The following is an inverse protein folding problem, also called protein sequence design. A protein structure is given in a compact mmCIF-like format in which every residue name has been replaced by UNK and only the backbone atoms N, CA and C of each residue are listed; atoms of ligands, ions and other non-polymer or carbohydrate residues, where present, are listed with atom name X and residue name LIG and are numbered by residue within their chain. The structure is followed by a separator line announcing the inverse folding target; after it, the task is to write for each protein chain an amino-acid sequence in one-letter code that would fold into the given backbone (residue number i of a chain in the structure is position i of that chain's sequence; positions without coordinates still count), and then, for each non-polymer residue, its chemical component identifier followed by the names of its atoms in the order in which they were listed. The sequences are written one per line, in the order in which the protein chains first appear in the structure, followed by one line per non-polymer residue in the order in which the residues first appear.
data_IF_180827388289
#
_entry.id   IF_180827388289
#
_cell.length_a   1.000
_cell.length_b   1.000
_cell.length_c   1.000
_cell.angle_alpha   90.00
_cell.angle_beta   90.00
_cell.angle_gamma   90.00
#
_symmetry.space_group_name_H-M   'P 1'
#
loop_
_entity.id
_entity.type
_entity.pdbx_description
1 polymer ?
#
# COMPACT_ATOMS: atom_id res chain seq x y z
N UNK A 1 16.88 -3.99 15.96
CA UNK A 1 17.39 -3.93 14.87
C UNK A 1 17.30 -2.09 14.09
N UNK A 2 18.29 -1.91 12.90
CA UNK A 2 18.05 -0.73 12.61
C UNK A 2 17.43 -0.79 11.54
N UNK A 3 16.68 -0.07 10.87
CA UNK A 3 15.36 0.35 10.05
C UNK A 3 15.95 -0.14 8.41
N UNK A 4 15.21 -0.32 8.46
CA UNK A 4 15.00 -0.80 6.56
C UNK A 4 15.27 0.14 5.68
N UNK A 5 15.96 0.24 4.68
CA UNK A 5 15.92 1.50 3.95
C UNK A 5 16.13 0.89 2.12
N UNK A 6 15.50 1.13 1.62
CA UNK A 6 15.02 0.82 -0.02
C UNK A 6 15.71 2.28 -1.44
N UNK A 7 16.30 1.25 -2.27
CA UNK A 7 17.16 2.05 -2.85
C UNK A 7 16.59 2.66 -3.98
N UNK A 8 14.91 2.52 -4.14
CA UNK A 8 14.17 3.22 -4.74
C UNK A 8 13.25 3.79 -4.20
N UNK A 9 12.92 4.91 -4.31
CA UNK A 9 11.88 5.85 -3.40
C UNK A 9 10.60 5.54 -3.94
N UNK A 10 9.56 5.59 -3.11
CA UNK A 10 8.07 5.54 -3.45
C UNK A 10 7.36 6.73 -4.63
N UNK A 11 6.84 6.68 -4.83
CA UNK A 11 6.15 7.58 -5.82
C UNK A 11 5.40 7.08 -7.40
N UNK A 12 5.40 7.21 -8.57
CA UNK A 12 5.31 7.35 -9.74
C UNK A 12 5.95 6.57 -10.71
N UNK A 13 5.87 5.77 -11.35
CA UNK A 13 6.67 4.84 -12.16
C UNK A 13 6.44 4.95 -13.29
N UNK A 14 7.27 4.57 -14.35
CA UNK A 14 6.57 4.05 -15.72
C UNK A 14 7.61 3.21 -16.53
N UNK A 15 8.43 2.54 -16.04
CA UNK A 15 9.61 1.47 -16.48
C UNK A 15 9.90 0.51 -15.05
N UNK A 16 9.78 -0.54 -15.31
CA UNK A 16 10.58 -1.37 -13.91
C UNK A 16 11.28 -1.05 -13.07
N UNK A 17 11.29 -1.27 -11.89
CA UNK A 17 12.12 -0.90 -10.49
C UNK A 17 12.87 -2.66 -10.33
N UNK A 18 13.86 -2.13 -9.87
CA UNK A 18 14.87 -3.24 -9.14
C UNK A 18 15.20 -3.03 -7.62
N UNK A 19 14.54 -2.83 -6.53
CA UNK A 19 14.65 -2.75 -5.20
C UNK A 19 15.73 -3.11 -4.86
N UNK A 20 16.64 -2.84 -4.17
CA UNK A 20 17.43 -3.47 -2.87
C UNK A 20 16.34 -2.98 -1.44
N UNK A 21 16.96 -3.74 -0.95
CA UNK A 21 16.28 -3.40 0.77
C UNK A 21 17.45 -3.67 1.73
N UNK A 22 17.92 -3.08 2.49
CA UNK A 22 19.34 -3.14 3.37
C UNK A 22 18.86 -3.04 4.92
N UNK A 23 19.55 -3.11 5.92
CA UNK A 23 19.70 -2.50 7.20
C UNK A 23 21.13 -2.56 7.78
N UNK A 24 21.30 -1.40 8.30
CA UNK A 24 23.09 -1.46 8.86
C UNK A 24 23.42 -2.59 9.87
N UNK A 25 22.32 -3.19 10.63
CA UNK A 25 22.38 -4.50 10.92
C UNK A 25 23.19 -5.61 10.83
N UNK A 26 24.56 -5.68 11.24
CA UNK A 26 24.37 -7.04 10.69
C UNK A 26 23.88 -8.51 11.12
N UNK A 27 24.24 -9.10 10.18
CA UNK A 27 22.89 -10.37 10.00
C UNK A 27 22.00 -10.48 10.64
N UNK A 28 21.11 -9.33 10.36
CA UNK A 28 19.77 -9.53 10.27
C UNK A 28 19.10 -9.93 9.64
N UNK A 29 17.88 -10.80 9.28
CA UNK A 29 16.93 -11.13 8.58
C UNK A 29 16.04 -10.59 8.14
N UNK A 30 15.85 -9.90 6.57
CA UNK A 30 14.70 -8.97 6.64
C UNK A 30 14.06 -9.58 5.71
N UNK A 31 12.60 -9.68 5.78
CA UNK A 31 11.66 -9.85 5.66
C UNK A 31 11.02 -9.14 4.79
N UNK A 32 9.92 -9.30 3.27
CA UNK A 32 9.18 -7.92 2.33
C UNK A 32 7.72 -8.99 2.03
N UNK A 33 7.09 -8.19 2.05
CA UNK A 33 5.75 -8.58 1.21
C UNK A 33 5.31 -7.70 0.47
N UNK A 34 4.45 -7.92 -0.62
CA UNK A 34 4.11 -7.49 -1.71
C UNK A 34 2.67 -7.22 -1.73
N UNK A 35 1.35 -8.00 -1.26
CA UNK A 35 0.52 -8.01 -0.87
C UNK A 35 -0.73 -7.31 -0.59
N UNK A 36 0.17 -6.35 0.86
CA UNK A 36 0.37 -5.21 1.76
C UNK A 36 -0.31 -6.03 3.13
N UNK A 37 -0.37 -7.49 3.38
CA UNK A 37 -0.04 -7.84 4.62
C UNK A 37 1.38 -7.32 5.36
N UNK A 38 1.60 -7.78 6.18
CA UNK A 38 3.05 -7.23 7.35
C UNK A 38 3.79 -8.13 7.04
N UNK A 39 4.98 -7.78 7.08
CA UNK A 39 6.17 -8.62 7.20
C UNK A 39 6.37 -8.83 8.55
N UNK A 40 6.36 -9.90 8.98
CA UNK A 40 6.75 -10.57 10.62
C UNK A 40 8.01 -11.87 10.19
N UNK A 41 8.46 -12.41 11.51
CA UNK A 41 9.63 -13.31 11.45
C UNK A 41 8.76 -14.67 10.97
N UNK A 42 7.41 -14.92 10.44
CA UNK A 42 6.81 -15.69 9.94
C UNK A 42 6.53 -15.37 9.06
N UNK A 43 5.99 -14.24 8.50
CA UNK A 43 5.34 -13.96 7.72
C UNK A 43 6.46 -13.35 6.19
N UNK A 44 5.92 -13.28 4.88
CA UNK A 44 6.74 -12.38 3.82
C UNK A 44 7.83 -13.48 3.60
N UNK A 45 8.53 -12.98 2.19
CA UNK A 45 9.57 -13.75 1.49
C UNK A 45 11.11 -12.83 2.47
N UNK A 46 12.08 -14.08 2.30
CA UNK A 46 13.34 -13.46 2.78
C UNK A 46 13.99 -13.14 1.88
N UNK A 47 14.49 -11.93 2.27
CA UNK A 47 15.11 -10.43 1.11
C UNK A 47 16.84 -11.37 1.07
N UNK A 48 16.93 -11.49 -0.46
CA UNK A 48 18.06 -12.19 -0.75
C UNK A 48 18.53 -11.35 -2.12
N UNK A 49 17.98 -11.13 -2.76
CA UNK A 49 18.54 -9.97 -4.30
C UNK A 49 16.60 -9.19 -4.61
N UNK A 50 17.47 -7.94 -4.78
CA UNK A 50 17.12 -6.75 -5.63
C UNK A 50 15.20 -7.13 -6.11
N UNK A 51 14.11 -6.83 -5.29
CA UNK A 51 12.55 -6.89 -5.35
C UNK A 51 12.34 -6.18 -6.88
N UNK A 52 12.10 -7.27 -7.88
CA UNK A 52 11.41 -6.44 -9.28
C UNK A 52 10.06 -6.41 -9.13
N UNK A 53 9.56 -4.64 -9.21
CA UNK A 53 8.64 -4.32 -9.01
C UNK A 53 8.64 -3.55 -11.28
N UNK A 54 6.89 -4.40 -11.26
CA UNK A 54 6.69 -3.94 -12.86
C UNK A 54 5.59 -3.53 -12.49
N UNK A 55 4.55 -3.52 -11.73
CA UNK A 55 3.29 -3.06 -11.90
C UNK A 55 3.15 -2.04 -10.58
N UNK A 56 1.87 -1.67 -10.47
CA UNK A 56 1.68 -0.79 -9.03
C UNK A 56 1.41 -2.44 -7.61
N UNK A 57 2.29 -1.77 -6.91
CA UNK A 57 3.05 -2.64 -5.45
C UNK A 57 3.24 -1.95 -4.58
N UNK A 58 2.74 -2.33 -3.40
CA UNK A 58 2.69 -2.11 -2.17
C UNK A 58 3.81 -2.92 -1.79
N UNK A 59 5.10 -2.53 -1.80
CA UNK A 59 6.52 -3.02 -1.10
C UNK A 59 6.60 -2.56 0.33
N UNK A 60 6.68 -3.79 1.36
CA UNK A 60 6.50 -3.64 3.05
C UNK A 60 7.88 -4.92 2.77
N UNK A 61 8.21 -3.89 4.37
CA UNK A 61 9.30 -5.14 5.14
C UNK A 61 10.09 -4.37 6.18
N UNK A 62 10.24 -5.32 7.17
CA UNK A 62 10.91 -5.23 8.09
C UNK A 62 12.24 -6.30 8.81
N UNK A 63 13.02 -6.09 9.50
CA UNK A 63 14.07 -6.49 9.86
C UNK A 63 13.94 -7.42 10.74
N UNK A 64 14.82 -8.31 11.41
CA UNK A 64 14.73 -9.37 12.20
C UNK A 64 16.09 -10.17 12.72
N UNK A 65 16.24 -9.92 14.11
CA UNK A 65 17.35 -10.49 14.58
C UNK A 65 17.18 -10.75 15.97
N UNK A 66 17.76 -12.46 16.16
CA UNK A 66 17.51 -12.81 17.73
C UNK A 66 17.87 -11.90 18.81
N UNK A 67 17.37 -11.93 19.88
CA UNK A 67 17.93 -10.89 21.42
C UNK A 67 17.71 -9.64 20.87
N UNK A 68 17.38 -9.04 19.66
CA UNK A 68 17.03 -7.56 19.55
C UNK A 68 15.42 -7.04 19.28
N UNK A 69 14.88 -6.12 19.44
CA UNK A 69 13.86 -5.56 18.84
C UNK A 69 13.99 -5.83 17.23
N UNK A 70 12.81 -6.23 16.88
CA UNK A 70 12.57 -6.00 15.14
C UNK A 70 12.36 -3.96 14.29
N UNK A 71 12.73 -4.27 13.86
CA UNK A 71 12.35 -2.53 13.13
C UNK A 71 10.86 -2.59 12.99
N UNK A 72 10.55 -1.12 12.92
CA UNK A 72 8.98 -0.98 12.24
C UNK A 72 8.91 -1.23 11.14
N UNK A 73 7.89 -1.59 10.36
CA UNK A 73 7.48 -1.92 8.95
C UNK A 73 7.66 -0.97 8.44
N UNK A 74 8.77 -0.67 7.03
CA UNK A 74 8.81 0.18 6.04
C UNK A 74 7.63 0.23 5.22
N UNK A 75 7.40 0.78 4.37
CA UNK A 75 6.03 0.74 3.23
C UNK A 75 6.40 1.81 1.86
N UNK A 76 6.91 1.25 0.74
CA UNK A 76 7.18 2.10 -0.02
C UNK A 76 5.98 1.60 -1.36
N UNK A 77 5.10 2.44 -1.50
CA UNK A 77 3.85 2.75 -2.40
C UNK A 77 4.50 2.94 -4.22
N UNK A 78 4.80 1.72 -5.23
CA UNK A 78 5.16 2.37 -6.79
C UNK A 78 3.75 2.01 -7.46
N UNK A 79 3.86 2.89 -7.94
CA UNK A 79 2.32 3.53 -8.88
C UNK A 79 3.11 3.39 -9.93
N UNK A 80 2.29 2.50 -10.69
CA UNK A 80 2.43 2.68 -12.66
C UNK A 80 0.64 3.01 -13.01
N UNK A 81 0.88 4.42 -13.26
CA UNK A 81 -0.75 4.21 -13.91
C UNK A 81 -1.21 3.97 -14.87
N UNK A 82 -0.56 3.00 -15.77
CA UNK A 82 -1.15 2.40 -16.90
C UNK A 82 -2.11 1.64 -16.00
N UNK A 83 -1.31 0.65 -15.38
CA UNK A 83 -2.44 -0.37 -14.18
C UNK A 83 -3.11 0.16 -13.79
N UNK A 84 -3.13 1.58 -13.05
CA UNK A 84 -4.39 2.03 -12.34
C UNK A 84 -6.01 2.05 -13.22
N UNK A 85 -5.31 3.05 -14.23
CA UNK A 85 -6.38 3.07 -15.75
C UNK A 85 -6.56 2.08 -16.43
N UNK A 86 -6.15 0.86 -16.54
CA UNK A 86 -6.54 -0.36 -16.49
C UNK A 86 -7.25 -1.59 -15.85
N UNK A 87 -7.15 -1.08 -14.54
CA UNK A 87 -7.20 -2.29 -13.20
C UNK A 87 -8.76 -3.03 -13.83
N UNK A 88 -8.79 -4.40 -13.06
CA UNK A 88 -10.16 -5.31 -13.81
C UNK A 88 -11.01 -4.93 -12.15
N UNK A 89 -11.99 -4.57 -12.62
CA UNK A 89 -13.17 -4.37 -11.64
C UNK A 89 -13.31 -5.86 -9.92
N UNK A 90 -12.40 -6.69 -10.28
CA UNK A 90 -12.36 -7.53 -9.45
C UNK A 90 -10.96 -8.23 -9.63
N UNK A 91 -9.85 -7.44 -8.90
CA UNK A 91 -8.48 -7.48 -8.93
C UNK A 91 -8.09 -9.32 -8.37
N UNK A 92 -7.26 -9.84 -8.88
CA UNK A 92 -7.08 -11.17 -7.76
C UNK A 92 -6.55 -10.86 -6.34
N UNK A 93 -7.20 -11.77 -5.49
CA UNK A 93 -6.42 -11.33 -3.82
C UNK A 93 -7.93 -9.99 -3.25
N UNK A 94 -8.21 -9.06 -4.30
CA UNK A 94 -9.09 -8.36 -3.14
C UNK A 94 -10.35 -8.83 -2.89
N UNK A 95 -10.98 -7.50 -2.23
CA UNK A 95 -12.44 -8.39 -1.32
C UNK A 95 -13.69 -8.49 -2.30
N UNK A 96 -14.59 -8.99 -2.87
CA UNK A 96 -15.44 -8.82 -3.64
C UNK A 96 -16.57 -8.32 -3.52
N UNK A 97 -17.02 -7.78 -2.26
CA UNK A 97 -17.43 -7.02 -1.60
C UNK A 97 -17.42 -6.17 -0.91
N UNK A 98 -17.77 -5.16 -0.53
CA UNK A 98 -17.52 -3.72 0.37
C UNK A 98 -18.86 -3.81 1.49
N UNK A 99 -18.66 -4.69 2.65
CA UNK A 99 -19.98 -5.16 3.36
C UNK A 99 -21.39 -5.54 2.16
N UNK A 100 -22.36 -5.25 2.18
CA UNK A 100 -23.36 -5.24 1.54
C UNK A 100 -23.23 -5.27 0.09
N UNK A 101 -22.32 -4.47 -0.36
CA UNK A 101 -21.92 -4.10 -1.89
C UNK A 101 -21.13 -4.90 -2.64
N UNK A 102 -21.48 -5.04 -4.27
CA UNK A 102 -20.36 -5.77 -4.90
C UNK A 102 -19.55 -4.60 -5.19
N UNK A 103 -18.10 -5.02 -4.55
CA UNK A 103 -16.65 -4.20 -5.02
C UNK A 103 -16.36 -3.96 -5.97
N UNK A 104 -15.86 -2.59 -6.87
CA UNK A 104 -15.64 -2.28 -7.94
C UNK A 104 -14.42 -1.63 -8.13
N UNK A 105 -13.26 -2.05 -8.16
CA UNK A 105 -12.27 -1.63 -8.10
C UNK A 105 -12.00 -0.96 -9.51
N UNK A 106 -12.63 -1.05 -10.81
CA UNK A 106 -11.62 -0.11 -11.90
C UNK A 106 -12.20 1.08 -11.72
N UNK A 107 -11.72 1.92 -12.54
CA UNK A 107 -12.39 3.26 -13.29
C UNK A 107 -13.02 3.02 -14.24
N UNK A 108 -13.70 3.69 -13.99
CA UNK A 108 -15.01 4.12 -15.00
C UNK A 108 -15.09 4.09 -16.39
N UNK A 109 -15.17 2.87 -17.03
CA UNK A 109 -14.81 2.94 -18.70
C UNK A 109 -15.18 4.13 -19.71
N UNK A 110 -16.50 4.76 -18.85
CA UNK A 110 -16.72 5.78 -19.51
C UNK A 110 -16.02 7.01 -19.62
N UNK A 111 -15.55 7.05 -18.68
CA UNK A 111 -14.07 8.25 -18.60
C UNK A 111 -12.59 7.99 -18.71
N UNK A 112 -12.37 6.80 -18.49
CA UNK A 112 -11.23 6.04 -19.44
C UNK A 112 -10.97 6.07 -20.90
N UNK A 113 -11.88 5.78 -21.35
CA UNK A 113 -12.01 5.57 -23.25
C UNK A 113 -12.81 6.58 -23.73
N UNK A 114 -12.94 7.94 -22.90
CA UNK A 114 -13.82 9.06 -23.64
C UNK A 114 -12.28 9.49 -24.64
N UNK A 115 -12.94 9.85 -25.52
CA UNK A 115 -12.22 10.86 -26.04
C UNK A 115 -11.51 12.22 -25.68
N UNK A 116 -12.50 12.95 -25.08
CA UNK A 116 -12.13 13.70 -24.49
C UNK A 116 -11.10 14.07 -23.01
N UNK A 117 -10.52 12.58 -22.66
CA UNK A 117 -10.35 12.65 -21.07
C UNK A 117 -9.39 11.73 -21.51
N UNK A 118 -9.24 10.75 -22.56
CA UNK A 118 -8.16 9.22 -22.48
C UNK A 118 -7.03 9.99 -22.51
N UNK A 119 -6.49 10.94 -23.27
CA UNK A 119 -5.25 11.15 -23.57
C UNK A 119 -4.50 12.09 -22.44
N UNK A 120 -5.64 12.59 -21.50
CA UNK A 120 -4.88 14.02 -20.86
C UNK A 120 -5.66 12.95 -19.07
N UNK A 121 -5.70 11.67 -19.05
CA UNK A 121 -6.42 11.04 -17.75
C UNK A 121 -4.91 11.10 -16.85
N UNK A 122 -3.61 10.41 -17.41
CA UNK A 122 -2.69 10.20 -16.55
C UNK A 122 -2.48 11.50 -15.77
N UNK A 123 -1.38 12.04 -17.10
CA UNK A 123 -1.04 13.76 -16.72
C UNK A 123 -2.69 14.22 -15.70
N UNK A 124 -3.91 14.32 -15.65
CA UNK A 124 -4.71 14.62 -14.54
C UNK A 124 -4.42 13.89 -13.47
N UNK A 125 -3.96 12.82 -13.24
CA UNK A 125 -3.85 11.95 -11.75
C UNK A 125 -2.42 12.31 -11.52
N UNK A 126 -1.55 12.48 -12.12
CA UNK A 126 -0.06 13.71 -11.60
C UNK A 126 -0.54 14.27 -11.38
N UNK A 127 -1.91 14.95 -11.68
CA UNK A 127 -1.59 16.61 -11.19
C UNK A 127 -2.29 16.65 -9.65
N UNK A 128 -2.49 15.86 -9.23
CA UNK A 128 -2.38 15.63 -7.59
C UNK A 128 -2.43 15.17 -7.01
N UNK A 129 -1.88 15.03 -5.84
CA UNK A 129 -1.43 14.49 -4.60
C UNK A 129 -2.12 12.90 -4.21
N UNK A 130 -1.11 12.12 -4.34
CA UNK A 130 -2.20 10.55 -3.86
C UNK A 130 -1.77 9.74 -2.46
N UNK A 131 -2.65 10.09 -1.85
CA UNK A 131 -2.32 9.00 -0.65
C UNK A 131 -2.31 7.84 -0.44
N UNK A 132 -1.17 6.77 0.12
CA UNK A 132 -1.41 5.38 -0.38
C UNK A 132 -1.83 4.83 1.26
N UNK A 133 -2.56 4.28 1.37
CA UNK A 133 -3.36 4.15 2.96
C UNK A 133 -3.23 2.28 2.58
N UNK A 134 -2.24 1.70 3.31
CA UNK A 134 -2.39 0.24 3.67
C UNK A 134 -2.03 -0.67 4.60
N UNK A 135 -3.12 -1.37 4.76
CA UNK A 135 -3.79 -1.56 5.96
C UNK A 135 -4.27 -3.51 5.15
N UNK A 136 -4.66 -4.40 6.16
CA UNK A 136 -4.66 -6.03 5.74
C UNK A 136 -6.08 -5.97 5.66
N UNK A 137 -6.66 -6.38 4.60
CA UNK A 137 -7.71 -6.83 4.29
C UNK A 137 -8.75 -7.45 5.94
N UNK A 138 -8.47 -8.01 6.22
CA UNK A 138 -8.85 -8.46 7.50
C UNK A 138 -9.62 -7.40 8.76
N UNK A 139 -8.17 -6.43 8.67
CA UNK A 139 -9.01 -5.63 9.32
C UNK A 139 -9.51 -4.29 9.25
N UNK A 140 -9.56 -4.26 7.72
CA UNK A 140 -10.51 -3.62 7.06
C UNK A 140 -12.08 -3.73 6.69
N UNK A 141 -11.58 -4.86 5.54
CA UNK A 141 -13.14 -5.51 4.78
C UNK A 141 -13.82 -6.95 5.66
N UNK A 142 -13.37 -7.30 6.65
CA UNK A 142 -13.62 -8.52 7.05
C UNK A 142 -14.48 -8.68 7.82
N UNK A 143 -15.37 -9.38 8.24
CA UNK A 143 -16.11 -9.67 10.11
C UNK A 143 -14.82 -10.20 10.70
N UNK A 144 -14.99 -10.52 12.14
CA UNK A 144 -15.16 -9.42 12.86
C UNK A 144 -14.84 -7.95 13.13
N UNK A 145 -13.76 -8.40 12.41
CA UNK A 145 -12.29 -7.47 12.46
C UNK A 145 -12.34 -5.97 11.74
N UNK A 146 -12.96 -6.02 10.96
CA UNK A 146 -12.73 -4.94 9.56
C UNK A 146 -13.78 -4.03 10.28
N UNK A 147 -12.99 -2.47 9.84
CA UNK A 147 -13.55 -0.87 10.33
C UNK A 147 -14.79 -1.03 9.26
N UNK A 148 -14.82 -1.38 7.73
CA UNK A 148 -15.53 -0.84 6.76
C UNK A 148 -16.61 -1.26 6.95
N UNK A 149 -16.44 -3.02 7.54
CA UNK A 149 -17.56 -3.87 7.74
C UNK A 149 -18.55 -3.87 9.30
N UNK A 150 -17.97 -2.73 10.12
CA UNK A 150 -18.18 -2.83 11.05
C UNK A 150 -18.53 -1.42 11.50
N UNK A 151 -19.42 -0.15 10.79
CA UNK A 151 -19.12 1.31 10.62
C UNK A 151 -19.24 1.73 11.95
N UNK A 152 -20.56 0.60 12.45
CA UNK A 152 -21.06 1.87 13.45
C UNK A 152 -20.14 1.91 14.89
N UNK A 153 -19.17 1.04 15.23
CA UNK A 153 -18.43 0.47 15.82
C UNK A 153 -16.91 2.05 16.06
N UNK A 154 -16.67 2.66 17.13
CA UNK A 154 -16.29 3.36 17.56
C UNK A 154 -15.59 3.29 18.30
N UNK A 155 -14.25 4.38 19.14
CA UNK A 155 -13.49 4.33 19.58
C UNK A 155 -12.10 3.98 19.34
N UNK A 156 -11.47 3.88 20.35
CA UNK A 156 -9.96 3.14 20.13
C UNK A 156 -10.14 1.55 20.15
N UNK A 157 -10.78 0.86 20.28
CA UNK A 157 -10.73 -0.50 20.34
C UNK A 157 -10.86 -0.82 18.54
N UNK A 158 -11.26 0.11 17.80
CA UNK A 158 -12.11 -0.21 16.42
C UNK A 158 -10.67 0.84 15.65
N UNK A 159 -9.90 1.63 16.40
CA UNK A 159 -8.50 2.18 15.33
C UNK A 159 -7.66 0.64 14.97
N UNK A 160 -7.21 0.85 13.48
CA UNK A 160 -6.19 0.01 13.25
C UNK A 160 -5.29 0.48 12.78
N UNK A 161 -4.05 -0.15 12.94
CA UNK A 161 -2.77 0.32 12.37
C UNK A 161 -2.56 0.13 10.73
N UNK A 162 -2.10 0.69 10.15
CA UNK A 162 -2.11 1.46 8.66
C UNK A 162 -0.85 2.15 8.44
N UNK A 163 0.05 1.88 7.25
CA UNK A 163 0.91 2.68 6.86
C UNK A 163 -0.08 3.63 5.66
N UNK A 164 0.67 4.93 6.42
CA UNK A 164 -0.18 5.96 5.46
C UNK A 164 1.12 6.65 4.95
N UNK A 165 1.14 7.05 3.37
CA UNK A 165 2.12 7.63 2.21
C UNK A 165 1.19 8.46 1.67
N UNK A 166 1.99 9.67 1.29
CA UNK A 166 1.25 10.95 1.16
C UNK A 166 2.61 11.12 -0.18
N UNK A 167 1.84 11.52 -2.05
CA UNK A 167 2.83 10.96 -2.61
C UNK A 167 2.75 12.36 -3.34
N UNK A 168 4.07 13.01 -3.76
CA UNK A 168 3.81 14.21 -4.68
C UNK A 168 4.42 13.41 -5.82
N UNK A 169 3.30 14.33 -6.78
CA UNK A 169 3.86 13.82 -8.29
C UNK A 169 5.34 14.33 -9.00
N UNK A 170 5.43 15.47 -8.22
CA UNK A 170 6.52 16.12 -9.24
C UNK A 170 7.81 16.49 -8.49
N UNK A 171 7.67 16.21 -6.96
CA UNK A 171 8.90 16.24 -5.90
C UNK A 171 8.87 15.46 -4.86
N UNK A 172 9.30 13.86 -4.99
CA UNK A 172 9.78 12.89 -4.13
C UNK A 172 10.09 12.93 -2.42
N UNK A 173 10.51 14.29 -2.85
CA UNK A 173 11.84 14.57 -1.36
C UNK A 173 10.46 15.37 -0.29
N UNK A 174 9.60 15.58 -0.80
CA UNK A 174 8.07 16.23 -0.05
C UNK A 174 7.14 14.82 0.17
N UNK A 175 7.42 13.50 0.20
CA UNK A 175 7.13 12.39 -0.05
C UNK A 175 6.85 12.19 1.72
N UNK A 176 6.03 11.94 1.73
CA UNK A 176 6.04 11.59 3.46
C UNK A 176 5.40 9.89 3.81
N UNK A 177 6.28 9.05 4.75
CA UNK A 177 5.40 7.46 4.78
C UNK A 177 5.35 8.04 6.73
N UNK A 178 4.13 7.85 7.49
CA UNK A 178 3.94 7.31 8.96
C UNK A 178 2.97 5.86 9.06
N UNK A 179 3.69 5.12 9.98
CA UNK A 179 2.50 3.72 10.57
C UNK A 179 1.88 4.59 11.53
N UNK A 180 0.43 4.74 11.47
CA UNK A 180 -0.30 5.40 12.00
C UNK A 180 -2.04 4.86 12.55
N UNK A 181 -2.53 5.09 13.21
CA UNK A 181 -3.83 4.52 13.20
C UNK A 181 -4.68 5.17 12.52
N UNK A 182 -6.15 4.51 11.64
CA UNK A 182 -7.27 4.45 10.99
C UNK A 182 -8.42 4.17 11.58
N UNK A 183 -9.38 4.93 11.76
CA UNK A 183 -10.82 4.71 12.22
C UNK A 183 -11.94 4.99 11.47
N UNK A 184 -13.19 4.46 10.99
CA UNK A 184 -14.12 4.84 10.55
C UNK A 184 -14.89 6.36 11.50
N UNK A 185 -15.16 7.32 10.73
CA UNK A 185 -16.11 8.79 12.01
C UNK A 185 -17.02 9.45 11.08
N UNK A 186 -18.00 9.60 12.16
CA UNK A 186 -19.58 10.10 11.63
C UNK A 186 -20.03 8.80 12.28
N UNK A 187 -21.77 9.48 11.82
CA UNK A 187 -22.69 8.62 11.86
C UNK A 187 -22.87 7.82 11.00
N UNK A 188 -22.95 6.58 10.86
CA UNK A 188 -24.00 5.62 9.92
C UNK A 188 -24.56 6.81 8.98
N UNK A 189 -24.38 6.80 8.25
CA UNK A 189 -25.59 7.05 6.68
C UNK A 189 -25.52 6.23 5.87
#
# INVERSE_FOLDING_TARGET
VEDTKFSVNRGFYDTPQSVAITTTTAGAEIRFTTDGSDPTASNGSIYSTPVSITTTTTLRAAAFKSDLLPTNVDTHTYLYLGDVINQPSNPPGAPTSWGNRTADYAMDPDVVNDPAYSDDIIDGLKSIRTLSIVVPNDEFFNNPRGIYANPQNEGRAWEREVSFEFLHPDDATSDLQLNCGIRIHGNGS
#
